data_IF_491802300019
#
_entry.id   IF_491802300019
#
_cell.length_a   1.000
_cell.length_b   1.000
_cell.length_c   1.000
_cell.angle_alpha   90.00
_cell.angle_beta   90.00
_cell.angle_gamma   90.00
#
_symmetry.space_group_name_H-M   'P 1'
#
loop_
_entity.id
_entity.type
_entity.pdbx_description
1 polymer ?
#
# COMPACT_ATOMS: atom_id res chain seq x y z
N UNK A 1 -6.03 17.17 -8.01
CA UNK A 1 -7.15 16.87 -9.26
C UNK A 1 -6.92 15.16 -9.66
N UNK A 2 -7.86 14.76 -9.05
CA UNK A 2 -8.22 13.57 -9.43
C UNK A 2 -8.77 13.07 -11.21
N UNK A 3 -8.54 12.23 -11.58
CA UNK A 3 -9.14 11.46 -12.61
C UNK A 3 -10.05 10.81 -12.89
N UNK A 4 -11.28 10.39 -13.34
CA UNK A 4 -12.17 9.57 -13.27
C UNK A 4 -12.24 8.01 -13.70
N UNK A 5 -11.07 7.32 -12.84
CA UNK A 5 -10.43 6.05 -12.69
C UNK A 5 -9.49 6.00 -11.60
N UNK A 6 -10.10 4.65 -10.80
CA UNK A 6 -9.98 4.33 -9.55
C UNK A 6 -9.66 2.97 -9.28
N UNK A 7 -9.55 2.62 -7.75
CA UNK A 7 -9.46 0.91 -7.60
C UNK A 7 -10.16 1.07 -6.77
N UNK A 8 -11.31 -0.41 -7.28
CA UNK A 8 -12.30 -0.96 -6.79
C UNK A 8 -11.96 -1.83 -5.41
N UNK A 9 -11.64 -1.82 -4.08
CA UNK A 9 -11.32 -2.66 -3.30
C UNK A 9 -12.36 -3.25 -1.99
N UNK A 10 -13.07 -4.39 -2.63
CA UNK A 10 -14.06 -5.03 -1.71
C UNK A 10 -13.46 -6.24 -0.93
N UNK A 11 -14.00 -5.74 0.61
CA UNK A 11 -13.24 -7.09 1.65
C UNK A 11 -14.41 -7.17 2.71
N UNK A 12 -13.93 -8.23 3.49
CA UNK A 12 -15.07 -8.53 4.58
C UNK A 12 -13.47 -8.43 5.97
N UNK A 13 -14.10 -8.06 6.84
CA UNK A 13 -13.26 -8.34 8.45
C UNK A 13 -13.60 -9.70 8.65
N UNK A 14 -12.28 -10.55 9.19
CA UNK A 14 -11.51 -12.00 9.70
C UNK A 14 -11.06 -11.65 10.86
N UNK A 15 -11.20 -12.91 11.40
CA UNK A 15 -11.11 -12.85 13.11
C UNK A 15 -9.71 -13.96 13.02
N UNK A 16 -9.49 -14.70 12.39
CA UNK A 16 -7.99 -14.69 12.37
C UNK A 16 -7.09 -14.62 12.41
N UNK A 17 -7.07 -13.28 12.15
CA UNK A 17 -5.82 -12.46 11.95
C UNK A 17 -4.93 -12.97 10.70
N UNK A 18 -5.52 -13.26 9.46
CA UNK A 18 -5.01 -13.67 8.62
C UNK A 18 -5.54 -12.60 7.40
N UNK A 19 -4.56 -12.25 6.32
CA UNK A 19 -4.76 -11.32 5.46
C UNK A 19 -5.14 -12.16 3.58
N UNK A 20 -6.30 -12.35 3.28
CA UNK A 20 -6.46 -13.28 1.95
C UNK A 20 -6.87 -12.07 0.67
N UNK A 21 -6.06 -11.73 -0.28
CA UNK A 21 -6.20 -11.27 -1.24
C UNK A 21 -5.81 -11.93 -2.88
N UNK A 22 -6.53 -11.37 -3.60
CA UNK A 22 -7.10 -11.63 -5.25
C UNK A 22 -7.96 -10.62 -6.27
N UNK A 23 -7.20 -10.48 -7.09
CA UNK A 23 -6.69 -9.25 -7.83
C UNK A 23 -8.32 -9.65 -9.16
N UNK A 24 -8.89 -9.54 -9.28
CA UNK A 24 -9.42 -9.96 -10.72
C UNK A 24 -8.41 -9.71 -12.02
N UNK A 25 -7.58 -8.66 -11.69
CA UNK A 25 -6.47 -8.17 -13.09
C UNK A 25 -5.13 -9.32 -13.23
N UNK A 26 -5.42 -10.34 -12.11
CA UNK A 26 -4.35 -10.37 -11.69
C UNK A 26 -4.58 -12.22 -11.56
N UNK A 27 -3.53 -13.21 -12.05
CA UNK A 27 -3.52 -14.30 -11.44
C UNK A 27 -2.73 -14.45 -10.22
N UNK A 28 -3.44 -15.00 -9.24
CA UNK A 28 -2.55 -15.81 -8.14
C UNK A 28 -3.26 -15.28 -6.82
N UNK A 29 -2.97 -15.81 -5.59
CA UNK A 29 -3.62 -15.23 -4.10
C UNK A 29 -2.45 -14.77 -3.77
N UNK A 30 -2.91 -13.81 -2.43
CA UNK A 30 -1.81 -13.40 -1.33
C UNK A 30 -2.29 -13.61 -0.09
N UNK A 31 -1.18 -13.99 0.57
CA UNK A 31 -1.83 -14.69 1.97
C UNK A 31 -0.82 -13.90 2.39
N UNK A 32 -0.89 -13.67 3.84
CA UNK A 32 0.16 -13.05 5.25
C UNK A 32 -0.99 -13.26 6.18
N UNK A 33 -0.11 -13.19 7.45
CA UNK A 33 -0.91 -13.23 8.79
C UNK A 33 -0.73 -11.59 9.15
N UNK A 34 -1.36 -10.97 9.63
CA UNK A 34 -1.14 -9.62 10.35
C UNK A 34 0.07 -9.68 11.52
N UNK A 35 0.01 -10.91 12.40
CA UNK A 35 1.29 -10.96 13.57
C UNK A 35 3.00 -10.95 12.08
N UNK A 36 3.00 -11.39 11.23
CA UNK A 36 4.23 -11.68 10.31
C UNK A 36 4.67 -10.06 9.67
N UNK A 37 5.10 -9.56 10.25
CA UNK A 37 5.90 -8.51 10.23
C UNK A 37 6.75 -8.57 9.32
N UNK A 38 7.30 -9.17 7.76
CA UNK A 38 8.29 -9.12 7.09
C UNK A 38 8.64 -7.54 6.65
N UNK A 39 9.84 -7.65 7.49
CA UNK A 39 10.76 -6.75 7.03
C UNK A 39 11.46 -6.43 5.73
N UNK A 40 11.31 -4.73 5.35
CA UNK A 40 11.84 -4.93 4.43
C UNK A 40 12.91 -5.74 3.43
N UNK A 41 13.07 -5.90 2.21
CA UNK A 41 14.14 -6.63 1.94
C UNK A 41 15.38 -5.28 1.63
N UNK A 42 16.50 -5.79 2.37
CA UNK A 42 17.57 -4.74 2.04
C UNK A 42 17.77 -4.76 0.41
N UNK A 43 17.90 -3.69 -0.14
CA UNK A 43 18.24 -3.88 -1.82
C UNK A 43 19.32 -4.53 -2.41
N UNK A 44 20.08 -4.75 -1.60
CA UNK A 44 21.36 -5.45 -2.03
C UNK A 44 20.99 -6.97 -1.67
N UNK A 45 20.35 -7.52 -1.17
CA UNK A 45 19.78 -9.08 -1.22
C UNK A 45 18.99 -9.51 -1.78
N UNK A 46 18.14 -9.08 -2.46
CA UNK A 46 16.61 -8.87 -3.15
C UNK A 46 17.84 -8.85 -4.75
N UNK A 47 18.89 -8.27 -4.94
CA UNK A 47 19.55 -8.59 -6.05
C UNK A 47 20.67 -9.81 -6.12
N UNK A 48 20.97 -10.42 -4.93
CA UNK A 48 21.29 -11.71 -4.99
C UNK A 48 20.71 -12.68 -4.83
N UNK A 49 19.37 -12.76 -4.57
CA UNK A 49 18.39 -13.73 -4.88
C UNK A 49 17.69 -13.60 -5.97
N UNK A 50 18.01 -12.67 -6.67
CA UNK A 50 17.26 -12.89 -8.08
C UNK A 50 18.15 -13.72 -8.73
N UNK A 51 19.00 -14.63 -8.68
CA UNK A 51 19.67 -15.40 -9.64
C UNK A 51 19.13 -16.89 -8.81
N UNK A 52 18.04 -17.01 -8.31
CA UNK A 52 17.56 -18.70 -8.54
C UNK A 52 15.94 -18.51 -8.63
N UNK A 53 15.86 -19.51 -9.16
CA UNK A 53 14.49 -19.38 -10.85
C UNK A 53 13.17 -19.56 -10.05
N UNK A 54 12.86 -18.24 -9.89
CA UNK A 54 11.49 -17.73 -9.50
C UNK A 54 10.66 -17.80 -10.76
N UNK A 55 9.43 -18.43 -11.04
CA UNK A 55 8.53 -18.20 -12.22
C UNK A 55 7.99 -16.82 -12.21
N UNK A 56 7.60 -16.48 -13.25
CA UNK A 56 6.93 -15.37 -13.68
C UNK A 56 6.03 -15.24 -12.62
N UNK A 57 4.84 -16.36 -12.99
CA UNK A 57 3.61 -15.90 -12.10
C UNK A 57 4.01 -15.96 -10.14
N UNK A 58 4.99 -16.71 -9.59
CA UNK A 58 5.13 -16.37 -8.69
C UNK A 58 5.80 -14.60 -8.08
N UNK A 59 6.77 -14.46 -9.13
CA UNK A 59 7.31 -13.28 -9.07
C UNK A 59 6.26 -11.99 -9.44
N UNK A 60 5.47 -12.16 -9.92
CA UNK A 60 4.28 -11.65 -9.88
C UNK A 60 3.12 -11.31 -8.75
N UNK A 61 3.19 -12.07 -8.51
CA UNK A 61 2.46 -12.90 -7.22
C UNK A 61 3.04 -12.18 -5.83
N UNK A 62 4.50 -12.29 -5.96
CA UNK A 62 5.30 -11.27 -4.57
C UNK A 62 5.54 -10.19 -5.28
N UNK A 63 5.19 -9.47 -6.20
CA UNK A 63 5.53 -8.04 -6.36
C UNK A 63 4.00 -7.15 -5.86
N UNK A 64 2.77 -7.94 -6.43
CA UNK A 64 1.61 -6.72 -6.28
C UNK A 64 1.07 -7.29 -4.48
N UNK A 65 1.54 -8.20 -3.75
CA UNK A 65 1.09 -8.63 -2.39
C UNK A 65 1.93 -7.75 -1.34
N UNK A 66 3.02 -7.12 -2.12
CA UNK A 66 3.98 -6.04 -1.16
C UNK A 66 3.11 -4.91 -0.65
N UNK A 67 1.59 -4.54 -1.81
CA UNK A 67 1.45 -3.70 -0.99
C UNK A 67 0.61 -3.43 0.12
N UNK A 68 0.15 -4.34 0.18
CA UNK A 68 -0.91 -5.13 1.31
C UNK A 68 -0.04 -5.46 2.65
N UNK A 69 1.21 -6.04 2.28
CA UNK A 69 1.84 -6.09 3.03
C UNK A 69 2.50 -5.26 3.48
N UNK A 70 2.68 -4.03 2.86
CA UNK A 70 2.59 -2.63 3.04
C UNK A 70 1.89 -2.19 4.03
N UNK A 71 0.68 -2.15 4.10
CA UNK A 71 -0.33 -0.86 4.42
C UNK A 71 -0.77 -1.84 5.95
N UNK A 72 -0.45 -3.14 6.00
CA UNK A 72 -0.01 -4.03 7.52
C UNK A 72 1.06 -3.25 7.88
N UNK A 73 2.00 -3.56 7.91
CA UNK A 73 3.41 -2.75 7.81
C UNK A 73 3.21 -1.06 8.32
N UNK A 74 2.54 -0.17 7.62
CA UNK A 74 2.06 0.93 7.98
C UNK A 74 1.21 1.14 9.13
N UNK A 75 0.16 0.15 9.69
CA UNK A 75 -0.26 0.47 11.08
C UNK A 75 0.15 -0.36 11.44
N UNK A 76 0.99 -1.14 11.79
CA UNK A 76 2.09 -1.68 13.00
C UNK A 76 2.82 -1.42 13.22
N UNK A 77 3.98 -0.72 12.21
CA UNK A 77 5.32 0.30 12.73
C UNK A 77 4.85 1.57 12.52
N UNK A 78 4.93 3.00 12.81
CA UNK A 78 5.00 4.00 12.56
C UNK A 78 5.78 4.08 11.24
N UNK A 79 5.47 3.83 9.96
CA UNK A 79 5.88 3.66 8.56
C UNK A 79 5.14 3.14 7.31
N UNK A 80 4.48 2.76 6.35
CA UNK A 80 3.45 3.83 5.40
C UNK A 80 3.32 3.88 4.09
N UNK A 81 2.67 3.22 3.38
CA UNK A 81 2.54 2.93 2.02
C UNK A 81 1.97 3.96 0.58
N UNK A 82 2.44 4.34 -0.07
CA UNK A 82 1.70 5.19 -1.39
C UNK A 82 1.14 4.26 -2.69
N UNK A 83 0.72 4.78 -3.22
CA UNK A 83 -0.12 5.90 -3.19
C UNK A 83 -1.78 5.95 -3.45
N UNK A 84 -2.41 5.17 -4.35
CA UNK A 84 -3.72 4.10 -5.06
C UNK A 84 -4.12 2.86 -4.24
N UNK A 85 -3.06 2.49 -4.33
CA UNK A 85 -3.09 1.05 -3.35
C UNK A 85 -3.02 0.88 -2.14
N UNK A 86 -1.75 2.07 -1.87
CA UNK A 86 -1.29 2.35 -0.58
C UNK A 86 -2.87 2.69 0.43
N UNK A 87 -3.36 3.79 -0.18
CA UNK A 87 -4.51 4.51 0.32
C UNK A 87 -5.78 3.19 0.50
N UNK A 88 -5.88 2.81 -0.45
CA UNK A 88 -7.04 2.12 -0.74
C UNK A 88 -7.04 0.37 0.36
N UNK A 89 -5.61 -0.37 0.43
CA UNK A 89 -5.62 -1.06 1.86
C UNK A 89 -5.51 -0.18 3.14
N UNK A 90 -5.30 1.15 3.14
CA UNK A 90 -5.19 1.66 4.40
C UNK A 90 -6.04 1.91 4.92
N UNK A 91 -7.62 2.61 4.09
CA UNK A 91 -8.71 3.08 4.25
C UNK A 91 -9.49 1.53 4.23
N UNK A 92 -9.22 0.40 3.93
CA UNK A 92 -9.91 -0.50 4.48
C UNK A 92 -9.45 -1.47 5.56
N UNK A 93 -8.32 -1.57 5.53
CA UNK A 93 -7.95 -2.19 6.95
C UNK A 93 -8.63 -0.64 8.30
N UNK A 94 -8.53 0.47 8.32
CA UNK A 94 -8.99 1.13 9.51
C UNK A 94 -10.74 0.72 9.81
N UNK A 95 -11.47 0.88 8.30
CA UNK A 95 -12.62 0.19 8.48
C UNK A 95 -13.16 -1.05 8.91
N UNK A 96 -11.78 -1.97 8.49
CA UNK A 96 -11.95 -3.47 9.18
C UNK A 96 -11.79 -3.16 10.97
N UNK A 97 -11.08 -2.34 11.27
CA UNK A 97 -10.88 -2.56 12.51
C UNK A 97 -11.61 -1.19 13.14
N UNK A 98 -12.26 -0.66 12.23
CA UNK A 98 -12.99 0.41 13.04
C UNK A 98 -12.11 1.86 13.49
N UNK A 99 -11.27 1.87 12.72
CA UNK A 99 -10.13 3.08 12.89
C UNK A 99 -10.77 4.72 12.38
N UNK A 100 -10.23 5.60 13.10
CA UNK A 100 -10.46 6.97 12.34
C UNK A 100 -9.22 7.42 12.60
N UNK A 101 -8.46 7.40 10.79
CA UNK A 101 -7.28 7.79 10.65
C UNK A 101 -7.78 9.58 9.54
N UNK A 102 -6.80 10.38 9.81
CA UNK A 102 -7.16 11.89 9.31
C UNK A 102 -6.65 11.84 8.11
N UNK A 103 -7.10 12.74 6.70
CA UNK A 103 -6.35 11.80 5.62
C UNK A 103 -5.13 12.99 5.57
N UNK A 104 -4.93 13.78 6.58
CA UNK A 104 -3.32 13.87 7.14
C UNK A 104 -2.36 13.17 7.77
N UNK A 105 -2.95 12.16 8.03
CA UNK A 105 -1.89 11.18 8.52
C UNK A 105 -2.09 9.83 7.78
N UNK A 106 -3.10 9.95 6.57
CA UNK A 106 -3.05 8.89 5.63
C UNK A 106 -2.34 9.62 4.94
N UNK A 107 -1.86 10.61 4.64
CA UNK A 107 -0.83 11.34 3.32
C UNK A 107 0.57 10.81 3.47
N UNK A 108 0.77 10.63 5.41
CA UNK A 108 2.11 10.85 5.64
C UNK A 108 2.11 9.15 6.42
N UNK A 109 1.05 8.46 6.66
CA UNK A 109 0.93 7.17 6.04
C UNK A 109 0.93 6.27 4.69
N UNK A 110 1.36 6.52 4.06
CA UNK A 110 1.27 6.50 2.51
C UNK A 110 2.89 6.58 2.24
N UNK A 111 3.19 7.49 2.38
CA UNK A 111 4.55 8.36 1.79
C UNK A 111 5.89 7.47 2.64
N UNK A 112 6.01 6.44 3.58
CA UNK A 112 7.40 6.19 4.14
C UNK A 112 7.63 4.38 3.75
N UNK A 113 6.98 3.77 2.82
CA UNK A 113 7.00 2.26 2.35
C UNK A 113 7.36 2.41 1.29
N UNK A 114 6.68 3.21 0.17
CA UNK A 114 7.01 3.88 -1.30
C UNK A 114 8.84 4.49 -0.58
N UNK A 115 8.61 5.00 0.56
CA UNK A 115 10.25 5.49 0.68
C UNK A 115 11.05 4.01 1.48
N UNK A 116 10.63 3.85 2.16
CA UNK A 116 11.30 3.10 2.79
C UNK A 116 11.38 1.20 3.05
N UNK A 117 10.46 0.75 2.04
CA UNK A 117 9.97 -1.33 2.11
C UNK A 117 10.06 -0.92 0.82
N UNK A 118 9.62 -0.11 -0.25
CA UNK A 118 9.75 -0.14 -2.02
C UNK A 118 11.15 0.27 -2.18
N UNK A 119 10.72 1.86 -1.68
CA UNK A 119 12.50 2.37 -2.56
C UNK A 119 12.69 3.21 -3.16
N UNK A 120 11.51 3.89 -3.73
CA UNK A 120 10.71 4.38 -5.04
C UNK A 120 11.48 6.54 -4.49
N UNK A 121 11.14 6.78 -3.18
CA UNK A 121 12.17 8.10 -3.44
C UNK A 121 10.87 9.23 -3.46
N UNK A 122 9.68 8.74 -3.41
CA UNK A 122 8.44 9.93 -4.23
C UNK A 122 7.99 11.26 -2.64
N UNK A 123 7.41 11.87 -3.02
CA UNK A 123 6.77 12.98 -2.32
C UNK A 123 5.68 12.99 -1.54
N UNK A 124 4.69 13.99 -1.36
CA UNK A 124 2.99 13.68 -0.84
C UNK A 124 2.29 14.19 -2.25
N UNK A 125 2.63 14.41 -3.48
CA UNK A 125 2.14 14.64 -4.54
C UNK A 125 0.90 13.97 -4.87
N UNK A 126 0.88 12.72 -5.00
CA UNK A 126 -0.09 11.91 -5.47
C UNK A 126 -1.93 11.72 -4.34
N UNK A 127 -1.00 11.38 -2.95
CA UNK A 127 -2.13 10.87 -2.56
C UNK A 127 -2.73 11.72 -1.85
N UNK A 128 -1.70 13.09 -1.66
CA UNK A 128 -2.97 14.10 -1.29
C UNK A 128 -3.70 14.55 -2.33
N UNK A 129 -3.38 14.03 -3.69
CA UNK A 129 -4.77 14.74 -4.85
C UNK A 129 -5.40 13.30 -4.45
N UNK A 130 -5.71 12.17 -4.30
CA UNK A 130 -6.38 11.46 -4.42
C UNK A 130 -6.87 11.71 -2.72
N UNK A 131 -6.88 12.25 -1.70
CA UNK A 131 -7.48 12.22 -0.80
C UNK A 131 -7.94 13.59 -0.80
N UNK A 132 -8.05 14.82 -0.97
CA UNK A 132 -8.07 15.48 -1.08
C UNK A 132 -8.30 16.69 -2.33
N UNK A 133 -8.31 15.83 -3.63
CA UNK A 133 -9.37 16.14 -4.53
C UNK A 133 -11.02 16.21 -4.31
N UNK A 134 -11.55 17.50 -4.47
CA UNK A 134 -12.76 17.71 -4.92
C UNK A 134 -13.48 17.15 -6.12
N UNK A 135 -14.55 16.97 -6.51
CA UNK A 135 -14.88 16.92 -8.35
C UNK A 135 -14.86 18.16 -8.54
N UNK A 136 -14.94 18.46 -9.74
CA UNK A 136 -14.60 19.14 -10.69
C UNK A 136 -13.75 20.46 -10.26
N UNK A 137 -12.67 19.91 -9.54
CA UNK A 137 -11.41 21.00 -8.33
C UNK A 137 -10.19 21.06 -8.84
N UNK A 138 -9.29 21.81 -9.24
CA UNK A 138 -7.86 21.30 -8.79
C UNK A 138 -7.52 21.54 -8.07
N UNK A 139 -6.06 20.83 -7.47
CA UNK A 139 -6.17 21.20 -6.12
C UNK A 139 -4.64 22.28 -6.10
N UNK A 140 -4.88 23.41 -5.45
CA UNK A 140 -3.28 23.78 -4.70
C UNK A 140 -2.75 23.19 -3.98
N UNK A 141 -1.47 22.80 -3.83
CA UNK A 141 -0.38 22.58 -2.58
C UNK A 141 0.53 23.57 -3.00
N UNK A 142 1.17 24.11 -1.54
CA UNK A 142 2.05 24.47 -1.27
C UNK A 142 3.02 23.36 -0.70
N UNK A 143 4.08 22.79 -1.46
CA UNK A 143 5.27 21.98 -0.67
C UNK A 143 6.37 22.55 -0.53
N UNK A 144 6.37 23.63 0.20
CA UNK A 144 7.25 24.18 1.14
C UNK A 144 7.68 23.89 2.48
N UNK A 145 8.63 23.51 2.60
CA UNK A 145 9.26 23.38 4.00
C UNK A 145 9.08 24.90 5.14
#
# INVERSE_FOLDING_TARGET
MTINKGILLGFVPSADGEVYLRLEQFKGEVKFRVDEIRRPKNSREASRKNRLNCSSTAKEEWCWGNYARGAQYALQSRGNVLSRVGIAYLLAFESANNLSISPTENIEYDRLIENEYLGLRNGILDQSAILLSSHGCLTYMNCKA
#
